data_IF_317475357260
#
_entry.id   IF_317475357260
#
_cell.length_a   1.000
_cell.length_b   1.000
_cell.length_c   1.000
_cell.angle_alpha   90.00
_cell.angle_beta   90.00
_cell.angle_gamma   90.00
#
_symmetry.space_group_name_H-M   'P 1'
#
loop_
_entity.id
_entity.type
_entity.pdbx_description
1 polymer ?
#
# COMPACT_ATOMS: atom_id res chain seq x y z
N UNK A 1 19.68 -6.08 6.31
CA UNK A 1 19.45 -6.38 6.84
C UNK A 1 18.49 -6.25 8.00
N UNK A 2 18.23 -5.64 8.36
CA UNK A 2 17.27 -5.83 9.65
C UNK A 2 15.87 -4.86 8.62
N UNK A 3 15.72 -4.21 8.24
CA UNK A 3 14.86 -3.40 7.04
C UNK A 3 13.21 -4.33 6.92
N UNK A 4 13.36 -5.12 7.21
CA UNK A 4 11.86 -5.84 7.25
C UNK A 4 11.24 -6.66 8.64
N UNK A 5 12.44 -6.11 9.57
CA UNK A 5 11.98 -6.54 10.72
C UNK A 5 10.75 -6.15 11.24
N UNK A 6 10.36 -6.42 12.31
CA UNK A 6 9.23 -5.97 12.90
C UNK A 6 7.44 -5.42 12.23
N UNK A 7 8.20 -5.45 10.99
CA UNK A 7 7.22 -4.55 9.83
C UNK A 7 5.64 -5.01 10.57
N UNK A 8 5.53 -6.35 11.62
CA UNK A 8 4.37 -6.43 12.39
C UNK A 8 4.16 -5.91 13.33
N UNK A 9 5.69 -5.07 14.26
CA UNK A 9 5.28 -4.29 15.20
C UNK A 9 4.84 -3.13 15.11
N UNK A 10 5.48 -2.46 13.64
CA UNK A 10 5.35 -1.35 13.03
C UNK A 10 3.68 -1.01 12.76
N UNK A 11 3.11 -1.81 12.37
CA UNK A 11 1.75 -2.12 11.61
C UNK A 11 1.27 -1.90 12.86
N UNK A 12 1.23 -2.77 14.04
CA UNK A 12 0.44 -2.65 15.79
C UNK A 12 0.85 -1.48 16.23
N UNK A 13 2.24 -0.56 16.39
CA UNK A 13 2.30 0.80 16.78
C UNK A 13 1.26 1.54 15.99
N UNK A 14 1.36 1.33 14.43
CA UNK A 14 0.81 2.35 13.70
C UNK A 14 -0.66 2.56 14.08
N UNK A 15 -1.56 1.29 14.13
CA UNK A 15 -2.83 1.07 14.66
C UNK A 15 -2.98 1.58 16.24
N UNK A 16 -2.42 1.87 17.26
CA UNK A 16 -2.24 2.30 18.26
C UNK A 16 -2.08 3.25 18.35
N UNK A 17 -1.49 4.05 17.28
CA UNK A 17 -1.06 5.62 17.78
C UNK A 17 -2.39 6.23 17.18
N UNK A 18 -2.90 5.80 16.23
CA UNK A 18 -3.85 6.47 15.65
C UNK A 18 -5.06 5.68 15.50
N UNK A 19 -5.27 4.45 16.36
CA UNK A 19 -6.53 4.03 16.70
C UNK A 19 -7.53 3.64 15.85
N UNK A 20 -6.87 3.17 14.76
CA UNK A 20 -7.40 2.64 13.30
C UNK A 20 -7.28 2.03 12.89
N UNK A 21 -7.12 0.47 12.07
CA UNK A 21 -7.18 0.02 11.66
C UNK A 21 -7.14 -0.09 9.80
N UNK A 22 -7.87 0.88 10.00
CA UNK A 22 -8.68 1.24 8.21
C UNK A 22 -7.68 2.23 8.17
N UNK A 23 -7.03 1.84 6.70
CA UNK A 23 -6.07 2.73 5.72
C UNK A 23 -6.83 3.91 4.93
N UNK A 24 -8.05 3.84 4.86
CA UNK A 24 -8.62 5.24 4.95
C UNK A 24 -8.77 6.56 5.75
N UNK A 25 -8.92 5.83 7.18
CA UNK A 25 -9.05 6.51 8.10
C UNK A 25 -7.17 6.91 8.40
N UNK A 26 -6.34 5.94 7.99
CA UNK A 26 -5.19 6.19 8.23
C UNK A 26 -4.37 7.53 7.64
N UNK A 27 -5.02 7.36 6.16
CA UNK A 27 -4.62 7.94 5.02
C UNK A 27 -5.18 9.65 5.67
N UNK A 28 -5.93 9.55 6.07
CA UNK A 28 -6.77 11.22 6.74
C UNK A 28 -5.56 11.37 7.81
N UNK A 29 -5.87 10.79 8.65
CA UNK A 29 -5.33 11.02 9.80
C UNK A 29 -3.54 11.44 9.21
N UNK A 30 -2.69 11.21 8.37
CA UNK A 30 -1.55 11.12 8.15
C UNK A 30 -1.31 12.36 6.90
N UNK A 31 -2.75 13.15 6.72
CA UNK A 31 -2.98 13.84 5.59
C UNK A 31 -2.10 13.87 4.46
N UNK A 32 -2.77 12.53 3.98
CA UNK A 32 -2.61 11.71 2.89
C UNK A 32 -4.14 11.76 1.66
N UNK A 33 -3.80 12.34 0.79
CA UNK A 33 -5.08 12.55 0.03
C UNK A 33 -5.17 11.47 -0.54
N UNK A 34 -6.55 10.72 -0.92
CA UNK A 34 -6.72 9.35 -1.26
C UNK A 34 -7.64 9.87 -2.92
N UNK A 35 -7.02 9.97 -4.12
CA UNK A 35 -7.51 10.19 -4.99
C UNK A 35 -7.22 9.09 -6.55
N UNK A 36 -8.58 9.03 -6.94
CA UNK A 36 -9.26 7.92 -8.36
C UNK A 36 -8.96 8.35 -9.31
N UNK A 37 -8.49 7.48 -10.56
CA UNK A 37 -8.41 8.07 -11.69
C UNK A 37 -8.52 6.73 -12.37
N UNK A 38 -8.06 6.99 -13.52
CA UNK A 38 -8.22 5.93 -14.80
C UNK A 38 -7.10 5.61 -15.27
N UNK A 39 -6.44 4.57 -15.45
CA UNK A 39 -5.58 4.20 -15.81
C UNK A 39 -5.48 3.06 -16.76
N UNK A 40 -4.58 2.72 -17.25
CA UNK A 40 -4.48 1.35 -17.87
C UNK A 40 -3.59 0.41 -17.61
N UNK A 41 -2.67 0.70 -17.49
CA UNK A 41 -1.35 -0.44 -16.49
C UNK A 41 -0.69 -0.30 -15.10
N UNK A 42 -1.59 0.69 -14.70
CA UNK A 42 -0.63 0.97 -13.51
C UNK A 42 -2.35 0.80 -12.03
N UNK A 43 -2.21 0.22 -11.18
CA UNK A 43 -2.97 -0.36 -10.11
C UNK A 43 -3.19 0.92 -9.39
N UNK A 44 -1.61 1.91 -9.30
CA UNK A 44 -2.25 2.96 -8.29
C UNK A 44 -0.69 3.74 -7.73
N UNK A 45 -0.54 4.81 -7.39
CA UNK A 45 1.22 5.21 -6.81
C UNK A 45 0.86 5.78 -6.16
N UNK A 46 1.71 6.60 -4.82
CA UNK A 46 2.15 7.38 -3.84
C UNK A 46 2.69 8.65 -4.74
N UNK A 47 2.38 9.78 -4.03
CA UNK A 47 3.51 11.25 -4.65
C UNK A 47 2.95 12.10 -3.75
N UNK A 48 4.23 12.80 -4.05
CA UNK A 48 4.36 13.95 -3.02
C UNK A 48 4.72 14.99 -4.05
N UNK A 49 3.76 16.00 -3.99
CA UNK A 49 4.17 16.96 -4.58
C UNK A 49 3.81 18.57 -3.52
N UNK A 50 5.16 19.24 -3.46
CA UNK A 50 5.31 20.20 -2.60
C UNK A 50 5.04 19.77 -1.49
N UNK A 51 4.39 20.48 -0.61
CA UNK A 51 4.26 19.43 0.54
C UNK A 51 2.45 18.90 1.04
N UNK A 52 2.07 18.38 -0.13
CA UNK A 52 0.86 17.42 -0.25
C UNK A 52 1.58 16.17 -0.69
N UNK A 53 0.73 15.20 -0.04
CA UNK A 53 0.73 13.85 -0.07
C UNK A 53 -0.35 12.86 -0.95
N UNK A 54 -0.08 12.83 -2.12
CA UNK A 54 -1.20 11.72 -2.79
C UNK A 54 -1.27 10.33 -3.13
N UNK A 55 -2.10 9.93 -2.66
CA UNK A 55 -2.02 8.48 -3.31
C UNK A 55 -3.46 7.79 -4.18
N UNK A 56 -2.99 7.59 -5.20
CA UNK A 56 -3.75 7.66 -6.42
C UNK A 56 -3.89 6.15 -6.86
N UNK A 57 -5.65 6.03 -6.76
CA UNK A 57 -5.60 4.42 -6.86
C UNK A 57 -6.58 4.65 -8.65
N UNK A 58 -6.54 3.15 -9.29
CA UNK A 58 -6.79 3.39 -10.07
C UNK A 58 -8.77 2.82 -10.13
N UNK A 59 -9.45 3.57 -10.41
CA UNK A 59 -10.84 3.40 -10.54
C UNK A 59 -11.64 2.57 -10.86
N UNK A 60 -10.50 1.33 -11.90
CA UNK A 60 -10.77 0.27 -12.03
C UNK A 60 -11.51 -0.69 -11.24
N UNK A 61 -10.40 -0.38 -10.42
CA UNK A 61 -10.40 -1.42 -10.04
C UNK A 61 -11.56 -1.79 -8.21
N UNK A 62 -11.64 -3.44 -8.14
CA UNK A 62 -12.60 -3.39 -7.61
C UNK A 62 -12.34 -2.94 -6.13
N UNK A 63 -13.56 -3.54 -5.36
CA UNK A 63 -13.09 -2.44 -4.02
C UNK A 63 -11.97 -3.17 -2.81
N UNK A 64 -11.87 -4.34 -3.19
CA UNK A 64 -11.04 -5.19 -2.25
C UNK A 64 -9.43 -5.02 -3.38
N UNK A 65 -9.59 -5.03 -3.97
CA UNK A 65 -8.09 -4.43 -4.72
C UNK A 65 -8.12 -3.21 -4.47
N UNK A 66 -8.65 -2.51 -4.17
CA UNK A 66 -8.73 -0.97 -4.16
C UNK A 66 -7.74 -0.80 -2.67
N UNK A 67 -8.46 -1.53 -1.54
CA UNK A 67 -7.98 -1.41 -0.56
C UNK A 67 -6.56 -2.03 -0.23
N UNK A 68 -6.31 -3.50 -0.83
CA UNK A 68 -4.71 -4.07 -0.98
C UNK A 68 -3.54 -2.81 -1.74
N UNK A 69 -3.99 -2.26 -2.80
CA UNK A 69 -3.68 -1.09 -3.30
C UNK A 69 -3.14 -0.17 -1.99
N UNK A 70 -4.09 0.27 -1.82
CA UNK A 70 -3.74 1.57 -0.75
C UNK A 70 -3.28 1.00 0.62
N UNK A 71 -3.31 -0.52 0.94
CA UNK A 71 -2.29 -0.93 2.02
C UNK A 71 -1.00 -0.41 1.44
N UNK A 72 -0.32 -0.80 0.15
CA UNK A 72 0.83 -1.17 -0.58
C UNK A 72 1.05 0.48 -0.42
N UNK A 73 0.46 1.56 -0.97
CA UNK A 73 1.17 2.67 -1.26
C UNK A 73 0.87 3.11 -0.20
N UNK A 74 0.47 3.24 0.71
CA UNK A 74 0.71 3.75 2.38
C UNK A 74 2.10 3.16 2.98
N UNK A 75 2.48 2.07 2.99
CA UNK A 75 3.86 1.78 3.29
C UNK A 75 4.72 2.63 2.47
N UNK A 76 4.77 2.94 1.09
CA UNK A 76 5.61 3.46 0.29
C UNK A 76 5.41 5.21 1.06
N UNK A 77 4.05 5.58 1.23
CA UNK A 77 4.24 6.90 1.83
C UNK A 77 4.70 7.11 3.23
N UNK A 78 4.67 6.29 4.04
CA UNK A 78 5.14 5.79 5.36
C UNK A 78 6.22 6.40 5.70
N UNK A 79 7.03 4.99 4.25
CA UNK A 79 8.26 4.73 4.90
C UNK A 79 9.43 4.94 3.91
N UNK A 80 8.72 5.64 2.28
CA UNK A 80 9.72 5.95 1.58
C UNK A 80 9.44 7.30 0.59
N UNK A 81 8.51 7.73 1.00
CA UNK A 81 8.17 9.23 0.85
C UNK A 81 9.83 10.18 0.56
N UNK A 82 10.46 9.74 1.50
CA UNK A 82 11.57 10.89 1.56
C UNK A 82 12.97 10.47 1.28
N UNK A 83 12.94 9.38 0.54
CA UNK A 83 13.82 8.63 0.10
C UNK A 83 14.53 8.91 -1.32
N UNK A 84 15.68 8.81 -1.45
CA UNK A 84 16.62 9.26 -2.85
C UNK A 84 16.50 8.38 -3.59
N UNK A 85 16.12 7.13 -3.19
CA UNK A 85 16.46 5.76 -4.04
C UNK A 85 15.39 5.51 -4.44
N UNK A 86 14.19 6.48 -5.31
CA UNK A 86 13.12 6.46 -6.21
C UNK A 86 13.98 6.29 -7.59
N UNK A 87 13.36 6.10 -8.56
CA UNK A 87 14.22 5.94 -9.55
C UNK A 87 12.79 6.43 -10.67
N UNK A 88 13.21 7.22 -12.14
CA UNK A 88 12.27 8.13 -12.99
C UNK A 88 12.44 6.95 -13.75
N UNK A 89 11.76 6.38 -14.35
CA UNK A 89 11.10 5.66 -15.22
C UNK A 89 9.92 6.03 -15.78
N UNK A 90 10.06 6.34 -17.26
CA UNK A 90 9.01 6.10 -18.13
C UNK A 90 7.89 7.57 -17.35
N UNK A 91 8.80 8.25 -16.57
CA UNK A 91 7.80 9.82 -16.04
C UNK A 91 7.71 9.24 -14.97
N UNK A 92 7.76 7.92 -14.41
CA UNK A 92 6.86 7.66 -12.70
C UNK A 92 8.16 7.39 -12.13
N UNK A 93 8.44 7.13 -10.89
CA UNK A 93 9.16 7.15 -9.45
C UNK A 93 8.90 5.42 -9.53
N UNK A 94 9.85 4.84 -9.82
CA UNK A 94 9.88 3.68 -9.28
C UNK A 94 10.62 3.22 -8.41
N UNK A 95 10.35 2.45 -7.40
CA UNK A 95 11.14 1.89 -6.03
C UNK A 95 12.02 0.45 -6.35
N UNK A 96 12.97 0.92 -5.71
CA UNK A 96 14.09 -0.44 -6.17
C UNK A 96 13.00 -1.82 -5.37
N UNK A 97 14.06 -3.29 -5.63
CA UNK A 97 12.61 -4.01 -5.33
C UNK A 97 12.61 -4.55 -3.85
N UNK A 98 13.88 -3.85 -3.03
CA UNK A 98 13.91 -3.89 -1.42
C UNK A 98 12.51 -2.97 -0.95
N UNK A 99 12.50 -1.99 -1.49
CA UNK A 99 11.55 -0.79 -1.13
C UNK A 99 10.04 -1.63 -1.65
N UNK A 100 10.00 -2.25 -2.46
CA UNK A 100 8.19 -2.85 -2.95
C UNK A 100 8.58 -3.70 -1.92
N UNK A 101 9.69 -4.27 -1.62
CA UNK A 101 8.92 -5.82 -0.50
C UNK A 101 9.00 -5.45 0.81
N UNK A 102 9.30 -4.37 1.18
CA UNK A 102 8.98 -3.28 2.67
C UNK A 102 7.59 -3.41 2.29
N UNK A 103 6.99 -2.26 1.17
CA UNK A 103 5.46 -2.31 1.16
C UNK A 103 5.16 -3.06 0.72
N UNK A 104 5.46 -3.83 0.21
CA UNK A 104 4.30 -5.34 0.18
C UNK A 104 4.04 -5.90 1.65
N UNK A 105 5.34 -6.12 2.41
CA UNK A 105 4.59 -6.45 4.26
C UNK A 105 4.20 -5.86 4.61
N UNK A 106 4.51 -4.50 4.68
CA UNK A 106 3.72 -3.41 5.37
C UNK A 106 1.59 -3.87 4.96
N UNK A 107 1.47 -3.99 3.65
CA UNK A 107 0.70 -4.18 3.07
C UNK A 107 -0.35 -5.53 4.01
N UNK A 108 0.40 -6.50 3.53
CA UNK A 108 0.07 -7.96 3.89
C UNK A 108 -0.16 -7.64 5.55
N UNK A 109 0.62 -7.15 6.65
CA UNK A 109 0.77 -7.05 7.95
C UNK A 109 -1.15 -6.06 8.17
N UNK A 110 -1.08 -4.67 7.63
CA UNK A 110 -2.08 -4.05 7.79
C UNK A 110 -3.38 -4.92 7.30
N UNK A 111 -3.34 -5.57 6.24
CA UNK A 111 -4.20 -6.30 5.46
C UNK A 111 -4.98 -7.79 7.00
N UNK A 112 -4.07 -7.83 7.28
CA UNK A 112 -4.45 -8.96 8.53
C UNK A 112 -5.27 -8.31 9.26
N UNK A 113 -5.51 -6.87 9.86
CA UNK A 113 -6.62 -6.43 10.61
C UNK A 113 -7.76 -6.16 10.16
N UNK A 114 -7.82 -6.13 8.83
CA UNK A 114 -9.06 -6.08 8.22
C UNK A 114 -9.96 -7.32 8.17
N UNK A 115 -10.86 -7.28 9.00
CA UNK A 115 -11.82 -8.25 9.39
C UNK A 115 -12.96 -8.08 8.53
N UNK A 116 -13.73 -7.27 8.10
CA UNK A 116 -14.74 -7.25 7.01
C UNK A 116 -14.03 -7.68 5.69
N UNK A 117 -13.23 -7.83 5.26
CA UNK A 117 -12.43 -8.70 4.38
C UNK A 117 -12.28 -10.07 4.17
N UNK A 118 -13.15 -11.20 4.15
CA UNK A 118 -12.95 -12.50 4.47
C UNK A 118 -12.47 -13.39 3.21
N UNK A 119 -12.18 -14.12 3.22
CA UNK A 119 -11.77 -15.00 2.15
C UNK A 119 -12.45 -15.35 1.28
N UNK A 120 -13.44 -15.46 1.77
CA UNK A 120 -14.68 -15.65 0.90
C UNK A 120 -14.49 -14.36 -0.34
N UNK A 121 -14.82 -13.04 0.42
CA UNK A 121 -14.85 -12.09 -0.40
C UNK A 121 -13.59 -11.73 -1.49
N UNK A 122 -12.60 -11.92 -0.58
CA UNK A 122 -11.37 -12.33 -1.60
C UNK A 122 -11.62 -13.11 -2.95
N UNK A 123 -12.49 -14.36 -2.68
CA UNK A 123 -12.28 -14.87 -4.15
C UNK A 123 -13.30 -14.90 -5.26
N UNK A 124 -14.17 -13.74 -4.24
CA UNK A 124 -14.88 -13.30 -5.73
C UNK A 124 -14.46 -11.97 -6.35
N UNK A 125 -13.33 -11.69 -5.59
CA UNK A 125 -12.85 -10.50 -6.43
C UNK A 125 -11.30 -10.86 -7.05
N UNK A 126 -11.26 -11.54 -8.31
CA UNK A 126 -10.22 -12.03 -8.77
C UNK A 126 -8.85 -11.57 -8.89
N UNK A 127 -9.10 -9.90 -9.59
CA UNK A 127 -7.85 -9.42 -9.33
C UNK A 127 -7.35 -8.65 -7.72
N UNK A 128 -8.35 -9.02 -6.82
CA UNK A 128 -7.52 -8.18 -5.41
C UNK A 128 -6.95 -9.11 -5.22
N UNK A 129 -7.36 -10.63 -5.11
CA UNK A 129 -6.64 -12.11 -4.39
C UNK A 129 -5.19 -11.69 -5.77
N UNK A 130 -5.29 -11.68 -7.09
CA UNK A 130 -4.15 -11.65 -7.55
C UNK A 130 -3.38 -10.76 -7.45
N UNK A 131 -3.48 -9.94 -6.71
CA UNK A 131 -2.34 -8.58 -6.37
C UNK A 131 -1.99 -8.82 -4.84
N UNK A 132 -3.03 -9.55 -3.78
CA UNK A 132 -2.58 -9.93 -2.58
C UNK A 132 -1.41 -10.93 -2.49
N UNK A 133 -1.52 -12.29 -3.63
CA UNK A 133 -0.91 -13.03 -3.88
C UNK A 133 0.60 -12.95 -4.30
N UNK A 134 0.74 -11.89 -5.16
CA UNK A 134 2.22 -11.21 -5.96
C UNK A 134 2.51 -10.50 -4.83
N UNK A 135 1.91 -9.88 -3.88
CA UNK A 135 2.73 -9.53 -2.39
C UNK A 135 3.39 -10.31 -2.08
N UNK A 136 2.43 -11.54 -1.78
CA UNK A 136 3.43 -12.51 -0.80
C UNK A 136 4.16 -13.12 -1.72
N UNK A 137 4.39 -13.18 -2.74
CA UNK A 137 5.55 -14.11 -3.40
C UNK A 137 6.81 -13.26 -2.89
N UNK A 138 6.39 -11.72 -3.23
CA UNK A 138 7.87 -11.10 -2.96
C UNK A 138 8.33 -10.99 -1.15
N UNK A 139 7.09 -11.17 -0.52
CA UNK A 139 7.92 -11.67 1.22
C UNK A 139 8.21 -12.99 0.98
N UNK A 140 8.07 -13.68 0.22
CA UNK A 140 9.04 -15.08 0.59
C UNK A 140 10.45 -15.31 -0.15
N UNK A 141 10.70 -14.02 -0.47
CA UNK A 141 12.39 -14.37 -1.12
C UNK A 141 12.80 -12.98 -0.10
#
# INVERSE_FOLDING_TARGET
>A
MKKHKNMKRRVKNLIEKYNTSNPYLLCKKLNIEIKYSCFKDIKGFFRRILRRKYIVINENLDEYSRLVVLCHELGHALYHSSKNTLLMKNNFLCYTPELESEANEFAVELMKYQEEISYETAKDCDLGLQVLEEMKRYLKH
#
